data_IF_116879932528
#
_entry.id   IF_116879932528
#
_cell.length_a   1.000
_cell.length_b   1.000
_cell.length_c   1.000
_cell.angle_alpha   90.00
_cell.angle_beta   90.00
_cell.angle_gamma   90.00
#
_symmetry.space_group_name_H-M   'P 1'
#
loop_
_entity.id
_entity.type
_entity.pdbx_description
1 polymer ?
#
# COMPACT_ATOMS: atom_id res chain seq x y z
N UNK A 1 -4.29 -4.40 -16.48
CA UNK A 1 -4.68 -4.20 -15.31
C UNK A 1 -3.84 -2.55 -14.90
N UNK A 2 -4.47 -1.63 -14.16
CA UNK A 2 -3.13 -0.17 -13.86
C UNK A 2 -2.38 -0.67 -12.26
N UNK A 3 -1.35 -0.11 -12.61
CA UNK A 3 -0.93 -0.45 -11.25
C UNK A 3 -0.80 0.73 -10.14
N UNK A 4 -0.67 0.32 -8.34
CA UNK A 4 -0.83 1.31 -7.29
C UNK A 4 0.53 2.00 -7.51
N UNK A 5 0.30 3.43 -7.15
CA UNK A 5 1.07 4.24 -6.94
C UNK A 5 2.53 3.72 -6.17
N UNK A 6 3.85 4.22 -6.46
CA UNK A 6 4.98 3.43 -6.15
C UNK A 6 5.20 1.70 -5.94
N UNK A 7 4.00 0.99 -6.61
CA UNK A 7 4.52 -0.05 -7.30
C UNK A 7 6.12 -0.82 -7.67
N UNK A 8 6.57 -0.41 -8.59
CA UNK A 8 7.28 -0.20 -9.35
C UNK A 8 8.46 0.87 -8.78
N UNK A 9 8.25 1.37 -7.25
CA UNK A 9 9.75 2.01 -6.50
C UNK A 9 10.14 0.78 -5.47
N UNK A 10 8.92 -0.11 -5.00
CA UNK A 10 9.62 -1.04 -3.75
C UNK A 10 10.57 -1.77 -4.52
N UNK A 11 12.00 -1.91 -3.56
CA UNK A 11 12.97 -2.46 -4.34
C UNK A 11 12.57 -4.50 -4.64
N UNK A 12 13.19 -4.88 -5.50
CA UNK A 12 12.40 -6.57 -4.92
C UNK A 12 13.55 -7.13 -4.20
N UNK A 13 14.92 -6.60 -4.07
CA UNK A 13 15.66 -6.97 -3.16
C UNK A 13 15.49 -6.70 -1.91
N UNK A 14 14.72 -5.87 -1.37
CA UNK A 14 14.36 -4.90 -0.03
C UNK A 14 13.37 -6.77 0.68
N UNK A 15 13.37 -7.47 0.91
CA UNK A 15 12.93 -8.44 1.25
C UNK A 15 12.22 -8.04 2.73
N UNK A 16 11.13 -8.16 2.86
CA UNK A 16 9.70 -8.73 3.41
C UNK A 16 8.55 -7.76 4.06
N UNK A 17 8.95 -6.37 3.57
CA UNK A 17 7.39 -5.83 4.31
C UNK A 17 6.90 -4.78 3.24
N UNK A 18 5.88 -4.50 2.36
CA UNK A 18 5.53 -3.40 2.13
C UNK A 18 4.72 -2.67 2.79
N UNK A 19 5.01 -1.49 2.71
CA UNK A 19 3.94 -0.72 3.54
C UNK A 19 2.93 0.06 2.90
N UNK A 20 1.35 -0.12 3.11
CA UNK A 20 0.42 0.47 2.61
C UNK A 20 -0.18 1.44 2.98
N UNK A 21 -0.62 2.82 2.68
CA UNK A 21 -1.31 3.81 3.49
C UNK A 21 -2.11 3.97 3.09
N UNK A 22 -3.95 3.49 3.61
CA UNK A 22 -5.07 3.64 3.22
C UNK A 22 -6.27 4.17 3.34
N UNK A 23 -6.36 5.31 2.64
CA UNK A 23 -7.70 6.29 3.70
C UNK A 23 -7.79 7.45 3.14
N UNK A 24 -8.62 8.09 4.14
CA UNK A 24 -8.78 9.12 2.67
C UNK A 24 -7.57 10.47 3.05
N UNK A 25 -6.70 10.21 3.84
CA UNK A 25 -5.12 10.56 4.10
C UNK A 25 -4.24 10.47 3.89
N UNK A 26 -4.15 9.21 3.05
CA UNK A 26 -2.76 8.37 2.72
C UNK A 26 -1.87 9.07 2.19
N UNK A 27 -2.55 9.75 0.68
CA UNK A 27 -1.69 10.64 0.01
C UNK A 27 -0.85 11.94 0.69
N UNK A 28 -1.62 12.58 1.99
CA UNK A 28 -0.73 13.40 2.80
C UNK A 28 0.33 13.02 4.01
N UNK A 29 -0.47 11.28 4.17
CA UNK A 29 0.73 10.63 5.07
C UNK A 29 2.09 10.34 4.14
N UNK A 30 1.51 10.31 3.03
CA UNK A 30 2.72 9.70 2.10
C UNK A 30 3.64 11.23 1.70
N UNK A 31 3.30 12.38 1.92
CA UNK A 31 3.83 13.04 1.49
C UNK A 31 4.72 13.61 2.55
N UNK A 32 4.00 13.50 4.12
CA UNK A 32 4.84 13.87 5.18
C UNK A 32 6.09 12.96 5.37
N UNK A 33 5.59 11.26 5.27
CA UNK A 33 6.92 10.28 5.01
C UNK A 33 7.85 10.65 4.36
N UNK A 34 7.73 11.17 3.14
CA UNK A 34 8.46 11.46 2.15
C UNK A 34 9.36 12.81 2.18
N UNK A 35 8.69 13.64 3.03
CA UNK A 35 9.47 15.31 3.87
C UNK A 35 10.29 14.84 5.07
N UNK A 36 9.83 13.72 5.86
CA UNK A 36 10.71 13.67 7.45
C UNK A 36 12.30 13.44 6.90
N UNK A 37 13.12 13.98 7.72
CA UNK A 37 14.72 13.99 7.22
C UNK A 37 15.12 12.59 8.45
N UNK A 38 14.31 12.21 9.15
CA UNK A 38 14.75 11.61 9.92
C UNK A 38 14.33 9.90 9.16
N UNK A 39 13.74 9.90 8.31
CA UNK A 39 12.94 8.45 8.02
C UNK A 39 14.31 7.35 8.04
N UNK A 40 14.11 6.12 8.07
CA UNK A 40 14.85 4.96 7.88
C UNK A 40 14.83 4.61 6.69
N UNK A 41 13.86 4.70 5.78
CA UNK A 41 13.60 4.03 4.27
C UNK A 41 13.30 4.96 3.30
N UNK A 42 14.08 5.60 2.19
CA UNK A 42 13.40 6.34 0.98
C UNK A 42 12.51 5.72 0.11
N UNK A 43 12.63 3.89 0.54
CA UNK A 43 11.15 3.88 -0.16
C UNK A 43 9.79 3.92 -0.07
N UNK A 44 9.15 4.63 -1.12
CA UNK A 44 7.92 5.99 -0.36
C UNK A 44 6.72 4.36 -0.58
N UNK A 45 6.00 4.15 0.58
CA UNK A 45 4.71 3.77 0.84
C UNK A 45 3.57 3.90 -0.45
N UNK A 46 3.28 2.43 -0.96
CA UNK A 46 2.05 2.05 -1.53
C UNK A 46 1.09 2.99 -0.92
N UNK A 47 0.16 3.83 -2.25
CA UNK A 47 -0.83 4.67 -1.65
C UNK A 47 -1.90 4.30 -1.98
N UNK A 48 -2.64 4.40 -1.10
CA UNK A 48 -4.30 3.64 -1.63
C UNK A 48 -5.47 5.36 -1.12
N UNK A 49 -5.27 6.06 -1.55
CA UNK A 49 -6.70 7.40 -1.26
C UNK A 49 -8.14 6.92 -2.20
N UNK A 50 -8.84 7.67 -1.87
CA UNK A 50 -10.20 7.88 -2.14
C UNK A 50 -9.98 6.98 -3.57
N UNK A 51 -9.32 7.85 -4.64
CA UNK A 51 -9.41 7.39 -6.01
C UNK A 51 -8.94 5.93 -6.09
N UNK A 52 -7.82 5.65 -5.56
CA UNK A 52 -7.07 4.55 -5.85
C UNK A 52 -8.23 2.88 -5.26
N UNK A 53 -9.08 3.65 -4.19
CA UNK A 53 -9.83 2.75 -3.22
C UNK A 53 -10.82 2.49 -4.16
N UNK A 54 -11.56 3.29 -4.75
CA UNK A 54 -12.70 3.42 -5.66
C UNK A 54 -12.86 2.66 -6.93
N UNK A 55 -11.05 2.65 -7.55
CA UNK A 55 -10.89 1.65 -8.51
C UNK A 55 -9.62 0.34 -8.13
N UNK A 56 -9.97 -0.07 -7.27
CA UNK A 56 -9.24 -1.27 -6.53
C UNK A 56 -9.18 -2.46 -7.19
N UNK A 57 -10.37 -2.54 -7.51
CA UNK A 57 -10.94 -4.19 -8.57
C UNK A 57 -9.58 -4.32 -9.00
N UNK A 58 -9.33 -3.48 -10.25
CA UNK A 58 -8.38 -3.01 -11.43
C UNK A 58 -7.01 -2.45 -11.06
N UNK A 59 -6.53 -2.63 -10.02
CA UNK A 59 -5.50 -2.03 -9.28
C UNK A 59 -4.61 -3.53 -8.94
N UNK A 60 -3.60 -3.34 -9.25
CA UNK A 60 -2.10 -4.30 -8.81
C UNK A 60 -1.97 -3.54 -7.67
N UNK A 61 -1.89 -3.86 -6.15
CA UNK A 61 -1.32 -3.27 -5.05
C UNK A 61 -0.18 -4.15 -5.06
N UNK A 62 0.26 -5.53 -5.18
CA UNK A 62 1.16 -6.50 -4.59
C UNK A 62 1.91 -6.60 -5.86
N UNK A 63 3.45 -6.85 -5.66
CA UNK A 63 4.49 -7.70 -6.67
C UNK A 63 4.29 -8.83 -6.55
N UNK A 64 4.62 -9.74 -7.51
CA UNK A 64 5.29 -11.17 -7.21
C UNK A 64 6.01 -11.11 -6.01
N UNK A 65 6.31 -12.37 -5.34
CA UNK A 65 6.76 -12.55 -3.91
C UNK A 65 7.19 -11.62 -3.46
N UNK A 66 6.43 -10.66 -2.97
CA UNK A 66 5.94 -10.26 -1.95
C UNK A 66 5.31 -11.07 -0.54
N UNK A 67 6.24 -11.25 0.87
CA UNK A 67 6.15 -11.75 1.87
C UNK A 67 5.19 -11.46 2.71
N UNK A 68 5.59 -9.83 3.36
CA UNK A 68 4.29 -9.58 4.00
C UNK A 68 4.03 -7.68 3.75
N UNK A 69 3.29 -7.75 4.33
CA UNK A 69 2.38 -6.31 3.76
C UNK A 69 2.02 -5.82 5.32
N UNK A 70 2.53 -4.88 5.25
CA UNK A 70 1.59 -3.99 6.51
C UNK A 70 0.62 -2.86 5.94
N UNK A 71 -0.85 -2.53 6.44
CA UNK A 71 -1.52 -1.94 5.83
C UNK A 71 -2.48 -0.86 7.41
N UNK A 72 -1.65 0.13 6.55
CA UNK A 72 -2.07 1.32 7.82
C UNK A 72 -3.07 2.10 7.45
N UNK A 73 -3.73 2.03 8.22
CA UNK A 73 -5.21 2.97 7.80
C UNK A 73 -4.67 5.00 8.09
N UNK A 74 -5.34 5.42 7.22
CA UNK A 74 -4.90 6.92 7.81
C UNK A 74 -5.99 7.67 6.94
N UNK A 75 -6.86 8.00 8.38
CA UNK A 75 -8.29 8.76 7.99
C UNK A 75 -9.02 7.68 7.79
N UNK A 76 -10.31 8.31 7.38
CA UNK A 76 -11.15 7.48 6.94
C UNK A 76 -11.15 6.07 5.58
N UNK A 77 -11.54 5.00 6.19
CA UNK A 77 -11.44 3.93 5.45
C UNK A 77 -12.67 3.47 5.33
N UNK A 78 -13.77 2.59 4.66
CA UNK A 78 -14.77 1.43 4.59
C UNK A 78 -14.15 0.73 5.11
N UNK A 79 -15.10 -0.62 5.80
CA UNK A 79 -14.50 -1.80 6.21
C UNK A 79 -14.60 -2.62 4.50
N UNK A 80 -15.90 -2.38 3.86
CA UNK A 80 -15.87 -2.81 2.52
C UNK A 80 -14.31 -2.48 1.79
N UNK A 81 -13.78 -1.17 1.35
CA UNK A 81 -12.54 -1.04 1.07
C UNK A 81 -11.42 -2.20 1.93
N UNK A 82 -11.34 -1.80 3.47
CA UNK A 82 -10.25 -2.96 4.10
C UNK A 82 -10.51 -4.30 3.88
N UNK A 83 -11.89 -4.95 3.42
CA UNK A 83 -11.98 -5.92 2.89
C UNK A 83 -11.49 -6.61 1.34
N UNK A 84 -11.71 -5.74 1.14
CA UNK A 84 -10.86 -5.89 -0.64
C UNK A 84 -9.86 -5.58 -0.70
N UNK A 85 -8.89 -5.36 0.19
CA UNK A 85 -7.73 -5.06 0.69
C UNK A 85 -7.36 -6.83 1.08
N UNK A 86 -7.81 -6.88 1.97
CA UNK A 86 -7.25 -8.16 2.57
C UNK A 86 -7.22 -9.39 1.50
N UNK A 87 -8.57 -9.27 1.10
CA UNK A 87 -8.63 -10.27 -0.19
C UNK A 87 -8.25 -10.37 -1.35
N UNK A 88 -7.41 -9.49 -1.73
CA UNK A 88 -6.32 -9.25 -2.69
C UNK A 88 -4.67 -9.44 -1.92
N UNK A 89 -4.78 -8.96 -0.85
CA UNK A 89 -3.59 -9.59 0.05
C UNK A 89 -3.38 -11.25 -0.31
N UNK A 90 -4.73 -11.87 0.36
CA UNK A 90 -4.58 -13.22 0.59
C UNK A 90 -4.67 -13.82 -0.85
N UNK A 91 -5.17 -13.15 -2.04
CA UNK A 91 -4.83 -13.95 -3.21
C UNK A 91 -3.40 -13.91 -3.94
N UNK A 92 -3.00 -12.97 -2.90
CA UNK A 92 -1.42 -13.10 -3.81
C UNK A 92 0.02 -13.95 -2.78
N UNK A 93 -1.00 -14.38 -1.90
CA UNK A 93 -0.49 -15.75 -1.17
C UNK A 93 0.58 -14.90 -0.18
N UNK A 94 0.09 -13.62 0.21
CA UNK A 94 1.10 -12.42 0.92
C UNK A 94 0.40 -13.01 2.54
N UNK A 95 1.56 -12.46 3.14
CA UNK A 95 1.40 -12.74 4.98
C UNK A 95 0.70 -11.31 5.62
N UNK A 96 -0.11 -11.40 5.85
CA UNK A 96 -0.33 -9.90 6.68
C UNK A 96 0.31 -9.91 8.08
N UNK A 97 0.34 -8.96 8.59
CA UNK A 97 1.01 -8.45 9.61
C UNK A 97 0.26 -7.20 10.51
#
# INVERSE_FOLDING_TARGET
MKRAPFLCKQSPDRTLEVVILAGSLAWETSRVWRKDPDREDDVPPMVLGPNELADLSNLTIIRPDTLYVRVLRTGDISEEDLLKIAVKLAHAGVQMA
#
